data_IF_962430266938
#
_entry.id   IF_962430266938
#
_cell.length_a   1.000
_cell.length_b   1.000
_cell.length_c   1.000
_cell.angle_alpha   90.00
_cell.angle_beta   90.00
_cell.angle_gamma   90.00
#
_symmetry.space_group_name_H-M   'P 1'
#
loop_
_entity.id
_entity.type
_entity.pdbx_description
1 polymer ?
#
# COMPACT_ATOMS: atom_id res chain seq x y z
N UNK A 1 1.67 -5.92 5.89
CA UNK A 1 1.21 -4.78 5.07
C UNK A 1 2.39 -3.88 4.69
N UNK A 2 2.18 -2.60 4.54
CA UNK A 2 3.30 -1.71 4.18
C UNK A 2 3.10 -0.34 4.83
N UNK A 3 4.16 0.27 5.26
CA UNK A 3 4.01 1.60 5.89
C UNK A 3 3.90 2.66 4.81
N UNK A 4 3.18 3.70 5.09
CA UNK A 4 3.00 4.79 4.11
C UNK A 4 4.27 5.04 3.30
N UNK A 5 4.13 5.16 2.00
CA UNK A 5 5.32 5.39 1.11
C UNK A 5 6.01 4.07 0.81
N UNK A 6 5.33 2.97 1.01
CA UNK A 6 5.95 1.65 0.72
C UNK A 6 5.35 1.05 -0.56
N UNK A 7 6.20 0.51 -1.38
CA UNK A 7 5.76 -0.10 -2.65
C UNK A 7 5.04 -1.43 -2.40
N UNK A 8 3.96 -1.67 -3.10
CA UNK A 8 3.22 -2.95 -2.90
C UNK A 8 2.33 -3.24 -4.10
N UNK A 9 1.66 -4.37 -4.07
CA UNK A 9 0.75 -4.72 -5.20
C UNK A 9 -0.63 -4.11 -4.94
N UNK A 10 -1.19 -3.46 -5.92
CA UNK A 10 -2.54 -2.85 -5.74
C UNK A 10 -3.62 -3.85 -6.12
N UNK A 11 -3.65 -4.99 -5.47
CA UNK A 11 -4.69 -6.00 -5.83
C UNK A 11 -5.22 -6.69 -4.57
N UNK A 12 -4.38 -6.93 -3.61
CA UNK A 12 -4.85 -7.61 -2.37
C UNK A 12 -4.29 -6.92 -1.13
N UNK A 13 -3.04 -7.13 -0.85
CA UNK A 13 -2.42 -6.50 0.35
C UNK A 13 -1.36 -5.48 -0.03
N UNK A 14 -1.22 -4.46 0.75
CA UNK A 14 -0.18 -3.42 0.47
C UNK A 14 0.07 -2.61 1.72
N UNK A 15 -0.72 -1.58 1.91
CA UNK A 15 -0.54 -0.73 3.10
C UNK A 15 -1.47 -1.18 4.23
N UNK A 16 -0.98 -1.15 5.43
CA UNK A 16 -1.79 -1.59 6.59
C UNK A 16 -3.09 -0.79 6.72
N UNK A 17 -3.36 0.19 5.89
CA UNK A 17 -4.60 0.97 6.06
C UNK A 17 -5.41 1.14 4.76
N UNK A 18 -4.90 0.75 3.61
CA UNK A 18 -5.73 1.00 2.39
C UNK A 18 -5.30 0.18 1.18
N UNK A 19 -4.76 0.84 0.18
CA UNK A 19 -4.39 0.14 -1.09
C UNK A 19 -2.93 0.41 -1.48
N UNK A 20 -2.64 0.39 -2.77
CA UNK A 20 -1.25 0.63 -3.25
C UNK A 20 -1.23 1.31 -4.62
N UNK A 21 -1.51 2.57 -4.68
CA UNK A 21 -1.46 3.27 -5.99
C UNK A 21 -0.03 3.77 -6.18
N UNK A 22 0.89 2.84 -6.27
CA UNK A 22 2.32 3.21 -6.38
C UNK A 22 2.94 2.89 -5.02
N UNK A 23 2.33 3.42 -3.99
CA UNK A 23 2.79 3.14 -2.59
C UNK A 23 1.66 3.50 -1.64
N UNK A 24 1.68 2.99 -0.44
CA UNK A 24 0.59 3.32 0.50
C UNK A 24 0.27 4.82 0.46
N UNK A 25 -0.90 5.20 0.02
CA UNK A 25 -1.22 6.66 -0.06
C UNK A 25 -1.96 7.11 1.20
N UNK A 26 -1.56 6.58 2.30
CA UNK A 26 -2.17 6.94 3.61
C UNK A 26 -1.20 6.62 4.75
#
# INVERSE_FOLDING_TARGET
CKQADEPCDVFSLDCCTGICLGVCMW
#
